data_IF_825827954410
#
_entry.id   IF_825827954410
#
_cell.length_a   1.000
_cell.length_b   1.000
_cell.length_c   1.000
_cell.angle_alpha   90.00
_cell.angle_beta   90.00
_cell.angle_gamma   90.00
#
_symmetry.space_group_name_H-M   'P 1'
#
loop_
_entity.id
_entity.type
_entity.pdbx_description
1 polymer ?
#
# COMPACT_ATOMS: atom_id res chain seq x y z
N UNK A 1 25.72 1.12 5.43
CA UNK A 1 25.55 1.34 5.39
C UNK A 1 24.68 2.15 5.20
N UNK A 2 24.81 2.46 5.25
CA UNK A 2 23.60 3.00 5.66
C UNK A 2 23.35 3.20 4.67
N UNK A 3 23.38 4.25 3.76
CA UNK A 3 23.14 5.01 3.22
C UNK A 3 22.08 4.92 2.33
N UNK A 4 21.26 3.80 2.66
CA UNK A 4 20.24 3.05 1.71
C UNK A 4 18.99 4.00 3.17
N UNK A 5 19.59 4.73 3.99
CA UNK A 5 18.31 5.11 4.61
C UNK A 5 17.45 6.57 3.58
N UNK A 6 18.65 7.48 3.07
CA UNK A 6 17.96 8.54 2.33
C UNK A 6 17.55 8.08 0.69
N UNK A 7 16.12 8.30 1.04
CA UNK A 7 15.27 8.22 -0.58
C UNK A 7 16.70 8.91 -1.79
N UNK A 8 16.50 8.14 -2.90
CA UNK A 8 17.26 8.82 -3.85
C UNK A 8 15.93 9.07 -4.98
N UNK A 9 15.62 10.80 -4.85
CA UNK A 9 14.65 11.10 -5.49
C UNK A 9 14.75 10.99 -7.09
N UNK A 10 15.63 10.86 -7.76
CA UNK A 10 16.09 10.34 -9.45
C UNK A 10 15.79 9.07 -9.55
N UNK A 11 16.05 8.26 -8.41
CA UNK A 11 15.96 6.96 -8.68
C UNK A 11 14.33 6.58 -8.22
N UNK A 12 13.86 6.91 -7.12
CA UNK A 12 12.47 6.86 -7.34
C UNK A 12 11.36 7.44 -8.54
N UNK A 13 11.64 8.55 -8.76
CA UNK A 13 11.10 9.50 -10.01
C UNK A 13 11.00 8.16 -11.34
N UNK A 14 12.45 7.57 -11.74
CA UNK A 14 12.51 6.79 -12.34
C UNK A 14 11.37 5.45 -12.47
N UNK A 15 11.94 4.50 -11.26
CA UNK A 15 10.88 3.93 -10.88
C UNK A 15 9.46 3.87 -10.85
N UNK A 16 8.78 5.20 -10.67
CA UNK A 16 7.44 5.42 -11.00
C UNK A 16 7.18 5.84 -12.50
N UNK A 17 8.23 6.22 -13.04
CA UNK A 17 7.88 6.65 -14.52
C UNK A 17 8.19 5.04 -15.14
N UNK A 18 8.56 3.92 -14.78
CA UNK A 18 8.47 3.09 -15.21
C UNK A 18 7.14 2.01 -15.10
N UNK A 19 7.32 2.00 -13.53
CA UNK A 19 5.36 1.61 -13.02
C UNK A 19 4.91 2.43 -14.20
N UNK A 20 4.41 3.19 -14.10
CA UNK A 20 3.28 4.28 -15.00
C UNK A 20 2.63 3.82 -16.09
N UNK A 21 4.23 3.89 -16.94
CA UNK A 21 4.17 3.12 -18.46
C UNK A 21 3.67 1.45 -18.19
N UNK A 22 4.52 0.45 -17.14
CA UNK A 22 4.04 -1.06 -17.41
C UNK A 22 2.24 -0.67 -17.16
N UNK A 23 2.03 0.22 -16.18
CA UNK A 23 0.46 0.41 -15.74
C UNK A 23 -0.68 0.62 -16.97
N UNK A 24 0.05 1.37 -17.48
CA UNK A 24 -0.51 2.33 -19.35
C UNK A 24 -0.65 0.77 -20.09
N UNK A 25 0.40 0.05 -20.11
CA UNK A 25 0.81 -0.88 -21.39
C UNK A 25 -0.46 -2.38 -21.08
N UNK A 26 -0.07 -2.19 -19.32
CA UNK A 26 -1.26 -3.31 -18.79
C UNK A 26 -2.94 -3.35 -19.03
N UNK A 27 -2.94 -1.87 -19.91
CA UNK A 27 -4.69 -1.51 -20.26
C UNK A 27 -4.36 -0.94 -21.13
N UNK A 28 -3.45 -1.58 -22.17
CA UNK A 28 -3.74 -1.55 -23.75
C UNK A 28 -3.77 -0.14 -23.70
N UNK A 29 -2.97 0.47 -23.68
CA UNK A 29 -2.19 1.49 -23.29
C UNK A 29 -3.10 3.20 -23.46
N UNK A 30 -4.42 2.44 -22.78
CA UNK A 30 -5.68 3.24 -22.26
C UNK A 30 -4.85 4.32 -21.06
N UNK A 31 -4.74 5.42 -21.18
CA UNK A 31 -4.32 5.73 -19.66
C UNK A 31 -5.37 6.41 -18.47
N UNK A 32 -6.70 6.13 -18.98
CA UNK A 32 -8.03 6.64 -18.15
C UNK A 32 -8.45 5.12 -17.22
N UNK A 33 -8.11 4.20 -18.64
CA UNK A 33 -8.17 2.46 -17.95
C UNK A 33 -7.48 2.73 -16.90
N UNK A 34 -5.82 2.77 -17.31
CA UNK A 34 -4.72 2.58 -16.19
C UNK A 34 -4.91 3.38 -14.57
N UNK A 35 -5.90 4.61 -14.89
CA UNK A 35 -6.50 5.42 -13.98
C UNK A 35 -7.36 4.70 -13.01
N UNK A 36 -7.97 4.24 -13.84
CA UNK A 36 -9.54 3.69 -12.83
C UNK A 36 -8.79 2.11 -12.13
N UNK A 37 -8.05 1.90 -13.01
CA UNK A 37 -7.78 0.24 -12.18
C UNK A 37 -6.54 0.58 -10.81
N UNK A 38 -6.25 1.87 -11.24
CA UNK A 38 -5.14 1.83 -9.75
C UNK A 38 -6.26 2.47 -8.63
N UNK A 39 -7.12 3.36 -9.16
CA UNK A 39 -8.25 3.74 -8.07
C UNK A 39 -8.71 2.37 -7.12
N UNK A 40 -9.34 1.59 -8.32
CA UNK A 40 -9.58 0.51 -7.43
C UNK A 40 -8.89 -0.35 -6.47
N UNK A 41 -7.87 -0.41 -7.25
CA UNK A 41 -6.43 -1.29 -6.16
C UNK A 41 -6.23 -0.22 -5.42
N UNK A 42 -6.22 0.52 -5.46
CA UNK A 42 -6.10 1.61 -4.04
C UNK A 42 -7.31 1.43 -2.64
N UNK A 43 -8.43 1.51 -3.40
CA UNK A 43 -9.68 1.19 -2.55
C UNK A 43 -9.31 -0.17 -1.93
N UNK A 44 -9.29 -1.44 -2.14
CA UNK A 44 -8.72 -2.76 -2.28
C UNK A 44 -7.58 -2.38 -1.05
N UNK A 45 -6.67 -1.97 -1.55
CA UNK A 45 -5.72 -1.88 -0.45
C UNK A 45 -6.04 -0.82 0.97
N UNK A 46 -6.65 0.02 0.69
CA UNK A 46 -7.17 0.68 1.83
C UNK A 46 -8.34 -0.05 2.71
N UNK A 47 -9.03 -0.98 1.89
CA UNK A 47 -9.94 -1.89 2.80
C UNK A 47 -9.38 -2.62 3.45
N UNK A 48 -7.91 -3.42 2.97
CA UNK A 48 -7.10 -4.52 3.76
C UNK A 48 -6.90 -4.25 4.89
N UNK A 49 -6.30 -2.49 4.85
CA UNK A 49 -5.67 -2.19 6.18
C UNK A 49 -6.55 -1.85 7.19
N UNK A 50 -7.57 -1.38 6.45
CA UNK A 50 -8.68 -1.49 7.59
C UNK A 50 -8.96 -2.62 8.74
N UNK A 51 -9.04 -3.56 7.55
CA UNK A 51 -9.48 -4.56 8.15
C UNK A 51 -8.45 -5.50 9.54
N UNK A 52 -6.92 -5.43 8.60
CA UNK A 52 -5.99 -5.21 9.39
C UNK A 52 -5.74 -4.69 10.88
N UNK A 53 -6.27 -3.49 10.76
CA UNK A 53 -6.40 -2.66 11.68
C UNK A 53 -7.29 -2.65 13.13
N UNK A 54 -8.44 -3.04 12.45
CA UNK A 54 -9.18 -3.85 13.46
C UNK A 54 -8.90 -4.94 14.12
N UNK A 55 -7.98 -5.73 12.90
CA UNK A 55 -7.92 -6.92 13.91
C UNK A 55 -6.81 -7.07 14.97
N UNK A 56 -5.70 -5.52 14.64
CA UNK A 56 -4.67 -5.71 15.43
C UNK A 56 -5.79 -5.21 16.71
N UNK A 57 -6.26 -4.12 16.54
CA UNK A 57 -7.04 -3.09 17.65
C UNK A 57 -7.89 -4.25 18.61
N UNK A 58 -8.20 -5.48 17.79
CA UNK A 58 -9.36 -6.43 18.85
C UNK A 58 -8.45 -7.11 19.39
N UNK A 59 -6.77 -7.45 18.88
CA UNK A 59 -6.01 -9.02 19.52
C UNK A 59 -5.79 -7.65 20.60
N UNK A 60 -5.32 -6.73 20.15
CA UNK A 60 -4.37 -5.48 21.49
C UNK A 60 -5.66 -5.52 22.83
N UNK A 61 -6.91 -5.24 22.50
CA UNK A 61 -8.03 -5.37 23.61
C UNK A 61 -8.07 -6.80 24.36
N UNK A 62 -8.06 -7.42 23.58
CA UNK A 62 -8.41 -9.04 24.41
C UNK A 62 -7.07 -9.67 24.94
N UNK A 63 -5.80 -9.04 24.53
CA UNK A 63 -4.98 -9.31 25.47
C UNK A 63 -4.49 -8.55 26.77
N UNK A 64 -5.12 -7.30 26.80
CA UNK A 64 -5.34 -6.39 27.99
C UNK A 64 -6.43 -6.90 29.08
N UNK A 65 -7.37 -7.16 28.76
CA UNK A 65 -7.95 -8.05 29.33
C UNK A 65 -7.15 -9.07 29.83
N UNK A 66 -6.86 -10.09 29.11
CA UNK A 66 -6.48 -11.28 29.37
C UNK A 66 -4.79 -11.32 30.87
N UNK A 67 -4.43 -9.76 30.43
CA UNK A 67 -3.35 -9.20 31.49
C UNK A 67 -4.36 -8.98 32.73
N UNK A 68 -5.28 -8.47 32.50
CA UNK A 68 -6.17 -7.81 33.96
C UNK A 68 -6.76 -8.78 34.66
N UNK A 69 -7.28 -10.01 33.98
CA UNK A 69 -7.61 -11.31 34.89
C UNK A 69 -6.75 -12.21 34.98
N UNK A 70 -5.67 -12.43 34.25
CA UNK A 70 -4.78 -13.42 34.64
C UNK A 70 -3.30 -12.74 35.56
#
# INVERSE_FOLDING_TARGET
MPQSAAPNPQGDADRLEAATDQAIAACGGDVRAALEAMIVANEFLESEVCELMQAVSHAYVRGRFNTYTG
#
